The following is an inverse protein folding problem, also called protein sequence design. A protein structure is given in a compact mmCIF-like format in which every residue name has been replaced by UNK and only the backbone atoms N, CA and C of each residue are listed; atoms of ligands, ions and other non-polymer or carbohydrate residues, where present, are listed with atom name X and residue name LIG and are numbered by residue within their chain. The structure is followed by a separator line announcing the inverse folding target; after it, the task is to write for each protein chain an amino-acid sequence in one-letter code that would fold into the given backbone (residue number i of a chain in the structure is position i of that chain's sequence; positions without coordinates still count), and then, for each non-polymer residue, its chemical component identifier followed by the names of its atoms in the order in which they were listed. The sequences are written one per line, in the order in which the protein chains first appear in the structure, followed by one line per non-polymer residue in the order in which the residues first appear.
data_IF_545966072840
#
_entry.id   IF_545966072840
#
_cell.length_a   1.000
_cell.length_b   1.000
_cell.length_c   1.000
_cell.angle_alpha   90.00
_cell.angle_beta   90.00
_cell.angle_gamma   90.00
#
_symmetry.space_group_name_H-M   'P 1'
#
loop_
_entity.id
_entity.type
_entity.pdbx_description
1 polymer ?
#
# COMPACT_ATOMS: atom_id res chain seq x y z
N UNK A 1 25.79 3.98 -23.32
CA UNK A 1 23.97 4.42 -23.73
C UNK A 1 23.56 4.83 -22.18
N UNK A 2 22.73 6.42 -22.82
CA UNK A 2 22.13 7.11 -21.55
C UNK A 2 20.91 7.35 -22.27
N UNK A 3 19.72 7.28 -20.69
CA UNK A 3 18.39 7.84 -21.02
C UNK A 3 18.21 8.40 -20.15
N UNK A 4 16.83 10.04 -19.85
CA UNK A 4 16.67 10.17 -18.86
C UNK A 4 14.96 10.51 -19.29
N UNK A 5 14.18 11.18 -18.17
CA UNK A 5 12.96 11.14 -18.33
C UNK A 5 12.61 12.36 -17.27
N UNK A 6 12.55 13.45 -18.22
CA UNK A 6 11.51 14.80 -16.94
C UNK A 6 9.76 14.95 -17.31
N UNK A 7 9.55 15.55 -16.47
CA UNK A 7 8.01 16.05 -16.40
C UNK A 7 7.85 17.42 -16.72
N UNK A 8 7.40 17.74 -17.99
CA UNK A 8 7.24 18.62 -18.52
C UNK A 8 5.83 19.19 -18.60
N UNK A 9 5.15 19.46 -17.61
CA UNK A 9 3.05 20.05 -17.61
C UNK A 9 2.86 18.37 -17.69
N UNK A 10 1.86 18.32 -18.86
CA UNK A 10 1.05 17.40 -19.26
C UNK A 10 2.43 15.62 -20.23
N UNK A 11 3.74 16.63 -20.53
CA UNK A 11 4.32 16.00 -21.27
C UNK A 11 5.50 15.14 -20.86
N UNK A 12 6.17 14.18 -20.99
CA UNK A 12 7.39 13.10 -20.26
C UNK A 12 8.03 13.61 -21.52
N UNK A 13 9.68 14.14 -21.51
CA UNK A 13 10.58 14.38 -22.76
C UNK A 13 11.35 13.28 -21.91
N UNK A 14 11.56 12.48 -23.01
CA UNK A 14 12.46 11.07 -22.54
C UNK A 14 13.82 11.90 -23.57
N UNK A 15 15.31 11.67 -23.47
CA UNK A 15 16.02 11.81 -23.72
C UNK A 15 17.00 10.52 -23.96
N UNK A 16 17.45 9.33 -25.15
CA UNK A 16 18.35 9.20 -25.52
C UNK A 16 19.50 9.00 -25.84
N UNK A 17 20.67 9.09 -25.71
CA UNK A 17 22.12 8.96 -26.32
C UNK A 17 22.60 7.77 -26.42
N UNK A 18 22.48 7.15 -27.74
CA UNK A 18 23.07 6.43 -27.89
C UNK A 18 24.39 6.29 -27.74
N UNK A 19 25.19 4.72 -27.41
CA UNK A 19 26.71 4.49 -27.44
C UNK A 19 27.44 4.30 -29.31
N UNK A 20 26.29 3.72 -29.50
CA UNK A 20 26.94 3.36 -31.05
C UNK A 20 25.39 4.01 -32.01
N UNK A 21 25.84 3.58 -33.51
CA UNK A 21 24.64 3.67 -34.19
C UNK A 21 23.43 2.68 -34.28
N UNK A 22 22.28 3.24 -34.36
CA UNK A 22 20.96 2.23 -34.28
C UNK A 22 20.52 2.77 -35.47
N UNK A 23 20.09 1.41 -36.01
CA UNK A 23 19.19 1.76 -37.57
C UNK A 23 17.52 1.50 -37.03
N UNK A 24 16.60 2.61 -37.31
CA UNK A 24 15.41 2.48 -37.12
C UNK A 24 14.93 1.57 -35.50
N UNK A 25 15.58 2.09 -34.44
CA UNK A 25 14.92 1.69 -33.17
C UNK A 25 13.58 2.15 -32.36
N UNK A 26 12.78 0.64 -32.46
CA UNK A 26 12.36 1.14 -31.32
C UNK A 26 11.87 1.24 -29.52
N UNK A 27 11.56 2.38 -29.42
CA UNK A 27 11.36 2.41 -27.83
C UNK A 27 10.37 1.60 -27.50
N UNK A 28 10.30 0.71 -26.54
CA UNK A 28 9.58 0.25 -25.90
C UNK A 28 9.29 0.64 -24.53
N UNK A 29 7.77 0.77 -23.83
CA UNK A 29 8.03 1.13 -22.26
C UNK A 29 6.29 0.49 -21.80
N UNK A 30 6.08 0.50 -20.66
CA UNK A 30 5.02 0.37 -20.30
C UNK A 30 4.54 1.80 -19.57
N UNK A 31 3.36 2.40 -19.51
CA UNK A 31 3.09 3.21 -18.66
C UNK A 31 1.73 3.18 -17.46
N UNK A 32 1.70 3.82 -16.79
CA UNK A 32 0.25 4.04 -15.61
C UNK A 32 -1.11 3.37 -16.62
N UNK A 33 -1.00 4.19 -17.79
CA UNK A 33 -1.81 4.35 -18.63
C UNK A 33 -1.47 3.99 -20.07
N UNK A 34 -2.20 4.15 -21.39
CA UNK A 34 -1.76 4.45 -22.30
C UNK A 34 -1.23 5.60 -22.94
N UNK A 35 -0.04 5.46 -23.78
CA UNK A 35 0.70 6.77 -23.95
C UNK A 35 0.25 6.58 -25.48
N UNK A 36 0.93 8.06 -25.64
CA UNK A 36 1.34 8.76 -27.83
C UNK A 36 2.57 9.53 -27.40
N UNK A 37 3.61 8.95 -28.37
CA UNK A 37 4.52 9.87 -29.28
C UNK A 37 3.97 11.09 -29.69
N UNK A 38 4.35 12.66 -29.31
CA UNK A 38 3.67 13.93 -29.81
C UNK A 38 4.78 14.30 -30.57
N UNK A 39 6.07 14.09 -30.64
CA UNK A 39 7.11 14.48 -30.92
C UNK A 39 8.39 13.30 -30.98
N UNK A 40 9.19 13.41 -31.76
CA UNK A 40 10.26 12.27 -32.08
C UNK A 40 10.64 10.49 -32.83
N UNK A 41 9.19 10.82 -32.47
CA UNK A 41 8.80 9.18 -32.97
C UNK A 41 7.69 9.19 -33.85
N UNK A 42 6.47 8.15 -33.85
CA UNK A 42 5.58 7.51 -33.88
C UNK A 42 5.50 6.34 -33.56
N UNK A 43 4.24 6.86 -32.18
CA UNK A 43 3.86 5.39 -31.70
C UNK A 43 3.03 4.59 -33.00
N UNK A 44 3.56 3.14 -33.11
CA UNK A 44 3.28 2.06 -34.03
C UNK A 44 2.39 0.61 -33.16
N UNK A 45 2.48 0.71 -32.15
CA UNK A 45 1.70 -0.12 -30.83
C UNK A 45 1.88 -0.15 -29.50
N UNK A 46 0.38 -0.83 -29.37
CA UNK A 46 0.09 -0.23 -27.79
C UNK A 46 -0.68 -1.72 -27.55
N UNK A 47 -0.70 -1.84 -26.30
CA UNK A 47 -1.64 -2.98 -25.81
C UNK A 47 -1.61 -2.70 -24.35
N UNK A 48 -3.08 -2.34 -23.25
CA UNK A 48 -2.77 -1.78 -22.56
C UNK A 48 -2.13 -0.54 -22.40
N UNK A 49 -1.27 -0.40 -20.75
CA UNK A 49 -0.08 0.85 -20.95
C UNK A 49 1.29 0.45 -21.72
N UNK A 50 0.88 -0.99 -22.27
CA UNK A 50 2.53 -1.10 -23.15
C UNK A 50 2.42 -0.03 -23.89
N UNK A 51 3.15 0.41 -24.80
CA UNK A 51 3.47 1.70 -25.84
C UNK A 51 5.24 1.36 -26.81
N UNK A 52 4.93 0.78 -28.05
CA UNK A 52 6.15 1.26 -28.82
C UNK A 52 6.19 2.40 -29.69
N UNK A 53 7.48 3.01 -29.96
CA UNK A 53 7.49 4.18 -30.59
C UNK A 53 8.66 4.22 -31.48
N UNK A 54 8.13 3.99 -32.59
CA UNK A 54 9.17 3.89 -33.80
C UNK A 54 9.78 5.25 -33.74
N UNK A 55 11.36 5.11 -34.01
CA UNK A 55 12.01 6.65 -33.89
C UNK A 55 13.14 6.32 -35.52
N UNK A 56 13.51 7.68 -36.02
CA UNK A 56 14.19 7.57 -36.63
C UNK A 56 16.06 6.71 -36.54
N UNK A 57 16.05 6.77 -37.83
CA UNK A 57 18.04 6.53 -37.30
C UNK A 57 18.85 7.22 -36.38
N UNK A 58 19.28 6.79 -35.19
CA UNK A 58 20.21 7.30 -34.26
C UNK A 58 21.98 7.20 -34.53
N UNK A 59 22.55 8.28 -34.05
CA UNK A 59 24.07 8.51 -34.46
C UNK A 59 24.42 8.38 -32.87
N UNK A 60 25.11 7.22 -32.59
CA UNK A 60 26.09 7.58 -31.50
C UNK A 60 26.84 8.99 -31.12
N UNK A 61 26.59 8.98 -29.71
CA UNK A 61 26.69 10.00 -28.83
C UNK A 61 25.82 11.21 -28.95
N UNK A 62 24.73 11.13 -30.52
CA UNK A 62 23.79 12.19 -30.52
C UNK A 62 22.17 11.94 -29.87
N UNK A 63 22.05 12.97 -28.93
CA UNK A 63 20.48 12.77 -28.11
C UNK A 63 19.54 12.80 -29.05
N UNK A 64 18.64 11.57 -28.71
CA UNK A 64 17.41 12.07 -28.90
C UNK A 64 16.45 12.26 -28.42
N UNK A 65 15.03 13.11 -28.61
CA UNK A 65 14.24 13.50 -28.02
C UNK A 65 12.99 12.91 -28.16
N UNK A 66 12.20 12.27 -27.26
CA UNK A 66 10.74 11.71 -27.93
C UNK A 66 10.20 12.34 -26.67
N UNK A 67 8.63 13.22 -26.98
CA UNK A 67 8.31 13.95 -26.32
C UNK A 67 6.68 12.62 -26.40
N UNK A 68 6.41 12.49 -24.63
CA UNK A 68 5.20 11.33 -24.40
C UNK A 68 3.74 11.89 -23.66
N UNK A 69 3.04 11.40 -24.14
CA UNK A 69 2.08 11.89 -23.31
C UNK A 69 1.06 11.12 -22.69
N UNK A 70 -0.19 10.93 -22.56
CA UNK A 70 -1.18 9.91 -21.88
C UNK A 70 -2.02 10.23 -22.56
N UNK A 71 -2.95 9.50 -23.74
CA UNK A 71 -3.18 9.26 -24.61
C UNK A 71 -4.73 9.65 -24.40
N UNK A 72 -5.51 9.48 -22.78
CA UNK A 72 -6.37 10.20 -22.80
C UNK A 72 -6.31 11.79 -22.10
N UNK A 73 -5.32 12.12 -22.00
CA UNK A 73 -5.24 13.67 -21.11
C UNK A 73 -4.69 13.87 -19.92
N UNK A 74 -4.44 12.36 -19.37
CA UNK A 74 -4.08 12.38 -18.26
C UNK A 74 -2.75 13.06 -17.77
N UNK A 75 -2.68 13.99 -16.86
CA UNK A 75 -1.36 14.70 -16.46
C UNK A 75 -0.30 14.03 -15.69
N UNK A 76 0.83 13.79 -15.67
CA UNK A 76 1.51 13.01 -14.83
C UNK A 76 2.10 13.84 -14.08
N UNK A 77 1.37 13.22 -12.34
CA UNK A 77 1.70 13.72 -11.30
C UNK A 77 3.28 13.72 -10.41
N UNK A 78 3.90 12.63 -11.23
CA UNK A 78 5.08 12.36 -10.02
C UNK A 78 6.33 11.50 -11.43
N UNK A 79 7.27 11.31 -10.89
CA UNK A 79 7.86 9.94 -11.62
C UNK A 79 7.60 8.94 -11.90
N UNK A 80 6.57 7.93 -11.11
CA UNK A 80 5.58 7.14 -11.15
C UNK A 80 5.27 7.07 -12.09
N UNK A 81 5.03 7.76 -13.09
CA UNK A 81 4.08 8.32 -14.12
C UNK A 81 5.15 8.00 -15.63
N UNK A 82 6.14 8.17 -15.12
CA UNK A 82 7.73 8.22 -16.12
C UNK A 82 7.90 6.62 -17.03
N UNK A 83 8.00 6.40 -18.24
CA UNK A 83 7.97 5.16 -18.71
C UNK A 83 8.52 4.11 -17.70
N UNK A 84 7.68 3.14 -17.62
CA UNK A 84 8.85 1.89 -16.57
C UNK A 84 8.99 0.57 -17.53
N UNK A 85 9.80 0.64 -17.44
CA UNK A 85 11.23 -0.50 -18.14
C UNK A 85 11.25 -0.12 -19.15
N UNK A 86 11.81 1.10 -19.43
CA UNK A 86 12.11 1.53 -20.77
C UNK A 86 13.55 0.60 -21.27
N UNK A 87 13.62 0.37 -22.43
CA UNK A 87 14.12 -0.41 -23.51
C UNK A 87 14.20 -0.10 -25.17
N UNK A 88 15.27 0.05 -25.73
CA UNK A 88 14.91 0.05 -27.31
C UNK A 88 15.48 -1.51 -27.78
N UNK A 89 14.64 -1.96 -29.00
CA UNK A 89 14.50 -2.82 -29.62
C UNK A 89 15.04 -2.58 -31.31
N UNK A 90 15.93 -3.08 -31.52
CA UNK A 90 16.78 -2.63 -32.69
C UNK A 90 16.91 -4.19 -33.93
N UNK A 91 16.33 -4.86 -34.33
CA UNK A 91 16.10 -6.34 -35.60
C UNK A 91 15.60 -6.99 -34.22
N UNK A 92 16.82 -8.14 -34.20
CA UNK A 92 16.21 -9.09 -33.10
C UNK A 92 16.93 -8.78 -31.64
N UNK A 93 17.67 -7.54 -31.37
CA UNK A 93 18.47 -6.90 -30.46
C UNK A 93 17.62 -6.46 -29.44
N UNK A 94 17.55 -7.16 -28.00
CA UNK A 94 16.60 -6.26 -26.89
C UNK A 94 18.11 -5.03 -25.85
N UNK A 95 18.27 -3.74 -26.22
CA UNK A 95 18.98 -3.39 -25.16
C UNK A 95 18.41 -2.47 -23.98
N UNK A 96 18.02 -2.67 -22.94
CA UNK A 96 17.60 -1.94 -21.81
C UNK A 96 18.60 -0.67 -21.44
N UNK A 97 17.51 0.11 -21.19
CA UNK A 97 18.04 1.10 -21.04
C UNK A 97 18.17 2.05 -19.77
N UNK A 98 19.12 2.50 -18.99
CA UNK A 98 19.49 2.43 -17.93
C UNK A 98 18.57 3.65 -17.65
N UNK A 99 18.46 3.12 -15.76
CA UNK A 99 16.86 3.63 -14.85
C UNK A 99 18.29 5.05 -13.95
N UNK A 100 18.17 5.87 -14.82
CA UNK A 100 19.25 7.13 -14.64
C UNK A 100 18.25 7.97 -13.47
N UNK A 101 16.88 8.12 -13.60
CA UNK A 101 16.74 9.33 -12.67
C UNK A 101 16.33 8.71 -11.35
N UNK A 102 16.65 9.89 -10.66
CA UNK A 102 16.62 9.43 -8.82
C UNK A 102 15.77 9.04 -8.52
N UNK A 103 15.92 8.49 -7.16
CA UNK A 103 14.48 7.97 -6.59
C UNK A 103 13.84 9.14 -6.11
N UNK A 104 12.37 9.29 -6.95
CA UNK A 104 11.64 10.77 -6.59
C UNK A 104 10.48 9.73 -5.32
N UNK A 105 11.03 9.22 -4.82
CA UNK A 105 10.34 8.98 -2.98
C UNK A 105 11.90 8.63 -2.06
N UNK A 106 12.49 9.71 -1.41
CA UNK A 106 13.62 9.69 -0.59
C UNK A 106 12.72 8.89 0.96
N UNK A 107 13.37 7.80 1.31
CA UNK A 107 12.46 7.55 2.44
C UNK A 107 12.86 9.37 3.63
N UNK A 108 11.97 9.55 3.68
CA UNK A 108 12.06 10.33 4.70
C UNK A 108 11.92 9.75 6.25
N UNK A 109 13.08 10.03 7.38
CA UNK A 109 12.72 9.62 8.89
C UNK A 109 11.38 10.41 9.06
N UNK A 110 11.02 8.96 9.48
CA UNK A 110 9.59 9.34 10.35
C UNK A 110 9.98 9.87 11.49
N UNK A 111 8.92 11.37 11.89
CA UNK A 111 9.22 12.03 12.90
C UNK A 111 8.83 10.91 14.08
N UNK A 112 10.17 11.42 15.42
CA UNK A 112 10.11 10.67 16.61
C UNK A 112 8.70 11.28 17.62
N UNK A 113 7.89 10.81 17.85
CA UNK A 113 6.47 10.81 17.98
C UNK A 113 6.96 10.37 19.17
N UNK A 114 7.76 10.17 20.21
CA UNK A 114 8.21 9.81 21.16
C UNK A 114 7.51 8.51 22.09
N UNK A 115 7.32 8.55 23.44
CA UNK A 115 6.84 7.05 23.69
C UNK A 115 5.43 7.50 24.01
N UNK A 116 4.90 5.97 23.46
CA UNK A 116 3.43 5.95 23.15
C UNK A 116 2.92 5.20 24.12
N UNK A 117 1.80 5.97 25.21
CA UNK A 117 0.68 5.75 25.74
C UNK A 117 -0.54 5.18 25.49
N UNK A 118 -0.29 3.31 24.68
CA UNK A 118 -1.63 2.76 24.41
C UNK A 118 -0.74 1.64 24.08
N UNK A 119 -1.91 1.09 23.92
CA UNK A 119 -1.29 -0.77 23.12
C UNK A 119 -0.65 -0.76 21.87
N UNK A 120 0.04 -1.59 21.74
CA UNK A 120 0.77 -2.06 20.57
C UNK A 120 -0.16 -2.52 19.54
N UNK A 121 -1.51 -2.39 19.50
CA UNK A 121 -2.94 -2.72 18.31
C UNK A 121 -3.54 -1.81 17.39
N UNK A 122 -3.41 -2.26 16.40
CA UNK A 122 -4.21 -1.40 15.06
C UNK A 122 -5.22 -2.16 14.72
N UNK A 123 -6.29 -1.49 14.90
CA UNK A 123 -6.61 0.17 15.64
C UNK A 123 -6.85 -0.09 17.03
N UNK A 124 -6.17 0.79 17.82
CA UNK A 124 -6.97 0.69 18.83
C UNK A 124 -8.13 0.69 19.47
N UNK A 125 -7.91 0.19 20.41
CA UNK A 125 -9.19 -0.15 21.19
C UNK A 125 -9.88 1.23 21.94
N UNK A 126 -11.37 1.25 21.52
CA UNK A 126 -12.49 2.50 21.71
C UNK A 126 -11.95 2.06 23.50
N UNK A 127 -11.92 1.82 24.52
CA UNK A 127 -11.52 2.19 25.85
C UNK A 127 -10.64 1.25 25.90
N UNK A 128 -9.79 1.41 26.91
CA UNK A 128 -8.52 0.55 27.65
C UNK A 128 -8.46 0.86 29.02
N UNK A 129 -8.05 -0.19 30.21
CA UNK A 129 -8.03 0.43 31.43
C UNK A 129 -6.86 -0.75 31.95
N UNK A 130 -5.33 -0.19 32.08
CA UNK A 130 -4.82 -1.08 32.41
C UNK A 130 -4.64 -1.54 34.11
N UNK A 131 -4.19 -2.59 34.26
CA UNK A 131 -4.50 -2.76 35.43
C UNK A 131 -2.84 -2.32 36.55
N UNK A 132 -2.05 -1.77 35.66
CA UNK A 132 -0.57 -1.97 35.93
C UNK A 132 0.54 -3.55 35.94
N UNK A 133 0.17 -4.55 35.26
CA UNK A 133 0.60 -5.72 35.36
C UNK A 133 1.02 -5.64 34.05
N UNK A 134 2.09 -6.91 33.90
CA UNK A 134 2.11 -7.79 32.70
C UNK A 134 1.96 -8.72 33.13
N UNK A 135 1.96 -10.21 32.01
CA UNK A 135 1.58 -11.38 32.33
C UNK A 135 2.47 -12.16 31.27
N UNK A 136 3.46 -12.55 31.34
CA UNK A 136 4.31 -13.07 29.92
C UNK A 136 3.27 -14.56 29.56
N UNK A 137 3.25 -14.78 28.56
CA UNK A 137 2.26 -16.13 28.06
C UNK A 137 2.89 -16.49 27.10
N UNK A 138 3.15 -18.12 26.92
CA UNK A 138 3.43 -19.26 25.87
C UNK A 138 2.64 -19.21 24.64
N UNK A 139 1.11 -18.49 24.93
CA UNK A 139 0.14 -18.72 23.96
C UNK A 139 -1.14 -19.19 24.51
N UNK A 140 -2.11 -19.08 23.91
CA UNK A 140 -3.61 -19.03 24.62
C UNK A 140 -4.11 -20.22 24.46
N UNK A 141 -5.10 -20.87 24.82
CA UNK A 141 -6.15 -22.02 25.15
C UNK A 141 -7.31 -21.90 24.92
N UNK A 142 -8.45 -22.49 24.37
CA UNK A 142 -9.43 -22.38 24.88
C UNK A 142 -10.48 -23.41 23.78
N UNK A 143 -11.55 -23.52 23.92
CA UNK A 143 -12.78 -24.31 23.23
C UNK A 143 -13.75 -23.08 22.66
N UNK A 144 -13.72 -23.00 21.56
CA UNK A 144 -14.36 -21.74 20.51
C UNK A 144 -13.83 -21.67 18.34
N UNK A 145 -14.41 -21.79 18.01
CA UNK A 145 -14.19 -22.19 16.47
C UNK A 145 -13.23 -20.75 16.15
N UNK A 146 -13.85 -19.51 16.53
CA UNK A 146 -13.22 -18.41 16.20
C UNK A 146 -11.84 -18.47 16.77
N UNK A 147 -11.04 -18.74 18.30
CA UNK A 147 -9.88 -19.15 18.65
C UNK A 147 -9.03 -20.34 17.76
N UNK A 148 -9.47 -20.94 17.19
CA UNK A 148 -8.90 -22.20 16.51
C UNK A 148 -8.88 -21.40 15.26
N UNK A 149 -9.68 -20.55 14.40
CA UNK A 149 -9.15 -20.05 13.26
C UNK A 149 -8.27 -18.93 13.56
N UNK A 150 -8.41 -18.36 14.37
CA UNK A 150 -6.81 -16.95 15.03
C UNK A 150 -5.54 -18.24 15.11
N UNK A 151 -5.37 -19.74 15.66
CA UNK A 151 -4.62 -20.40 15.44
C UNK A 151 -3.93 -20.78 14.30
N UNK A 152 -5.07 -21.31 13.13
CA UNK A 152 -4.86 -21.73 12.20
C UNK A 152 -4.16 -20.24 11.28
N UNK A 153 -4.52 -19.09 11.90
CA UNK A 153 -4.32 -17.63 10.85
C UNK A 153 -2.31 -17.84 11.28
N UNK A 154 -2.54 -17.78 12.65
CA UNK A 154 -0.91 -17.83 13.38
C UNK A 154 0.08 -18.71 12.75
N UNK A 155 -0.79 -19.99 12.08
CA UNK A 155 -0.04 -21.05 11.77
C UNK A 155 0.64 -20.71 10.14
N UNK A 156 -0.23 -20.16 9.56
CA UNK A 156 -0.06 -20.02 8.21
C UNK A 156 1.52 -18.78 7.97
N UNK A 157 1.46 -17.94 9.29
CA UNK A 157 2.22 -16.67 9.30
C UNK A 157 3.45 -16.97 10.36
N UNK A 158 4.01 -18.14 10.64
CA UNK A 158 4.50 -18.62 11.32
C UNK A 158 5.01 -17.99 12.23
N UNK A 159 3.68 -17.77 13.21
CA UNK A 159 3.44 -16.81 14.20
C UNK A 159 2.80 -17.75 15.60
N UNK A 160 3.38 -17.69 16.66
CA UNK A 160 3.10 -18.55 17.93
C UNK A 160 1.94 -17.89 18.40
N UNK A 161 0.92 -18.83 18.65
CA UNK A 161 -0.30 -18.24 19.51
C UNK A 161 -1.07 -19.69 20.13
N UNK A 162 -1.12 -20.95 19.99
CA UNK A 162 -1.28 -21.72 20.93
C UNK A 162 0.04 -22.01 22.00
N UNK A 163 -1.03 -22.07 23.41
CA UNK A 163 -0.21 -22.20 24.73
C UNK A 163 -1.11 -23.01 25.45
N UNK A 164 -0.43 -22.40 27.03
CA UNK A 164 -1.51 -22.70 28.51
C UNK A 164 -2.39 -21.70 28.99
N UNK A 165 -2.07 -20.28 28.30
CA UNK A 165 -3.23 -19.46 28.77
C UNK A 165 -4.65 -19.46 28.71
N UNK A 166 -5.53 -19.86 29.48
CA UNK A 166 -7.00 -20.08 29.47
C UNK A 166 -7.62 -18.86 28.70
N UNK A 167 -8.90 -19.05 27.86
CA UNK A 167 -9.19 -17.80 27.22
C UNK A 167 -11.02 -18.35 27.59
N UNK A 168 -11.75 -17.83 27.64
CA UNK A 168 -12.68 -18.11 28.15
C UNK A 168 -13.89 -16.76 27.10
N UNK A 169 -15.02 -18.08 26.85
CA UNK A 169 -15.85 -16.96 25.67
C UNK A 169 -17.26 -16.78 27.01
N UNK A 170 -17.71 -15.68 26.79
CA UNK A 170 -19.21 -15.33 26.97
C UNK A 170 -20.00 -15.04 26.23
N UNK A 171 -21.50 -15.18 26.10
CA UNK A 171 -21.78 -14.29 25.37
C UNK A 171 -22.11 -12.78 25.78
N UNK A 172 -22.42 -11.81 25.41
CA UNK A 172 -23.10 -10.56 25.69
C UNK A 172 -23.37 -9.77 24.58
N UNK A 173 -24.61 -8.50 25.20
CA UNK A 173 -25.55 -7.43 23.93
C UNK A 173 -24.44 -6.57 23.44
N UNK A 174 -23.31 -7.18 22.72
CA UNK A 174 -22.82 -5.76 21.86
C UNK A 174 -22.88 -5.59 20.41
N UNK A 175 -23.08 -4.58 20.08
CA UNK A 175 -22.91 -4.86 18.40
C UNK A 175 -22.49 -5.56 17.93
N UNK A 176 -22.33 -6.11 16.49
CA UNK A 176 -21.98 -7.29 15.62
C UNK A 176 -20.34 -6.89 15.41
N UNK A 177 -19.53 -8.19 15.55
CA UNK A 177 -17.80 -7.86 15.88
C UNK A 177 -17.55 -7.31 16.96
N UNK A 178 -18.23 -6.31 17.85
CA UNK A 178 -17.84 -5.56 18.88
C UNK A 178 -17.38 -7.03 20.03
N UNK A 179 -16.51 -6.74 20.78
CA UNK A 179 -15.95 -7.45 21.91
C UNK A 179 -15.32 -6.87 23.25
N UNK A 180 -15.56 -7.10 24.41
CA UNK A 180 -15.07 -6.72 25.70
C UNK A 180 -13.96 -8.03 25.88
N UNK A 181 -12.56 -7.66 26.44
CA UNK A 181 -11.59 -8.67 26.49
C UNK A 181 -11.47 -7.87 27.84
N UNK A 182 -10.91 -9.67 29.03
CA UNK A 182 -10.75 -9.14 30.17
C UNK A 182 -9.51 -10.23 30.42
N UNK A 183 -7.86 -9.61 30.94
CA UNK A 183 -6.95 -9.98 30.82
C UNK A 183 -6.68 -10.10 32.65
N UNK A 184 -6.76 -11.47 33.06
CA UNK A 184 -6.03 -11.59 34.31
C UNK A 184 -4.76 -12.64 34.53
N UNK A 185 -3.89 -13.13 35.42
CA UNK A 185 -3.42 -13.55 35.75
C UNK A 185 -3.92 -15.37 35.56
N UNK A 186 -5.23 -15.81 36.40
CA UNK A 186 -5.61 -16.53 35.83
C UNK A 186 -6.47 -17.17 34.86
N UNK A 187 -6.45 -15.90 33.37
CA UNK A 187 -7.12 -16.38 32.49
C UNK A 187 -7.40 -15.22 31.81
N UNK A 188 -8.08 -15.62 30.55
CA UNK A 188 -8.47 -14.31 29.57
C UNK A 188 -10.00 -14.39 29.56
N UNK A 189 -10.98 -13.61 29.75
CA UNK A 189 -12.45 -13.16 29.23
C UNK A 189 -12.45 -12.78 28.13
N UNK A 190 -13.80 -13.18 27.34
CA UNK A 190 -13.94 -12.49 25.65
C UNK A 190 -15.28 -12.76 25.72
N UNK A 191 -16.14 -11.53 25.81
CA UNK A 191 -17.55 -11.40 25.65
C UNK A 191 -17.85 -10.74 24.84
N UNK A 192 -18.64 -11.20 23.83
CA UNK A 192 -19.06 -10.77 22.67
C UNK A 192 -20.44 -11.32 22.51
N UNK A 193 -21.18 -10.60 21.05
CA UNK A 193 -22.34 -11.51 20.61
C UNK A 193 -22.56 -11.95 19.03
N UNK A 194 -21.34 -12.06 18.57
CA UNK A 194 -21.11 -12.51 17.15
C UNK A 194 -19.56 -13.24 16.85
N UNK A 195 -19.91 -14.09 16.24
CA UNK A 195 -18.37 -15.22 15.66
C UNK A 195 -16.95 -13.73 15.31
N UNK A 196 -17.51 -12.84 14.78
CA UNK A 196 -16.87 -12.31 14.62
C UNK A 196 -15.78 -11.15 15.29
N UNK A 197 -17.14 -10.60 16.79
CA UNK A 197 -16.10 -10.46 17.84
C UNK A 197 -15.23 -11.22 18.45
N UNK A 198 -15.70 -12.42 18.97
CA UNK A 198 -14.69 -13.36 19.06
C UNK A 198 -13.49 -13.88 18.21
N UNK A 199 -13.75 -13.86 16.81
CA UNK A 199 -12.09 -13.89 16.53
C UNK A 199 -11.39 -12.36 16.41
N UNK A 200 -12.02 -11.30 16.30
CA UNK A 200 -11.17 -9.90 16.16
C UNK A 200 -10.82 -9.98 17.93
N UNK A 201 -11.53 -10.21 19.00
CA UNK A 201 -10.75 -10.71 20.45
C UNK A 201 -9.34 -11.71 20.23
N UNK A 202 -9.57 -12.78 19.59
CA UNK A 202 -8.22 -13.58 19.49
C UNK A 202 -7.20 -12.82 18.99
N UNK A 203 -7.68 -12.20 17.55
CA UNK A 203 -6.64 -11.15 16.81
C UNK A 203 -5.99 -10.22 17.29
N UNK A 204 -6.90 -9.96 18.50
CA UNK A 204 -6.29 -8.90 19.88
C UNK A 204 -5.10 -9.48 20.46
N UNK A 205 -5.65 -10.74 21.26
CA UNK A 205 -4.66 -11.52 22.02
C UNK A 205 -3.51 -12.02 21.17
N UNK A 206 -3.52 -12.19 19.67
CA UNK A 206 -2.60 -13.01 18.70
C UNK A 206 -1.79 -11.75 18.72
N UNK A 207 -2.14 -10.50 18.66
CA UNK A 207 -0.75 -9.13 18.26
C UNK A 207 -0.48 -8.96 19.59
N UNK A 208 -1.01 -9.25 20.70
CA UNK A 208 -0.21 -8.57 21.71
C UNK A 208 0.68 -9.52 22.10
N UNK A 209 0.32 -10.80 21.97
CA UNK A 209 1.23 -11.64 22.12
C UNK A 209 2.78 -11.74 21.56
N UNK A 210 2.45 -11.30 20.02
CA UNK A 210 4.15 -10.66 19.25
C UNK A 210 4.33 -9.76 19.77
N UNK A 211 3.76 -8.95 20.29
CA UNK A 211 4.55 -7.37 21.02
C UNK A 211 5.40 -7.58 22.36
N UNK A 212 4.84 -8.51 23.06
CA UNK A 212 5.84 -8.47 24.32
C UNK A 212 4.62 -9.60 25.68
N UNK A 213 5.30 -9.05 26.30
CA UNK A 213 4.07 -9.28 27.82
C UNK A 213 2.82 -8.75 27.62
N UNK A 214 1.94 -9.76 27.85
CA UNK A 214 0.10 -9.40 27.86
C UNK A 214 0.07 -8.46 29.02
N UNK A 215 -0.32 -7.13 28.60
CA UNK A 215 -0.84 -6.17 29.98
C UNK A 215 -2.52 -6.96 30.43
N UNK A 216 -2.21 -7.00 31.86
CA UNK A 216 -3.04 -7.23 32.61
C UNK A 216 -4.39 -6.03 32.97
N UNK A 217 -5.79 -6.21 32.14
CA UNK A 217 -6.65 -5.21 32.16
C UNK A 217 -7.50 -5.65 31.51
N UNK A 218 -8.87 -4.45 31.17
CA UNK A 218 -9.88 -4.92 30.29
C UNK A 218 -9.65 -3.76 29.27
N UNK A 219 -10.48 -4.29 28.32
CA UNK A 219 -10.55 -3.48 27.13
C UNK A 219 -11.90 -3.32 26.46
N UNK A 220 -11.92 -2.88 25.36
CA UNK A 220 -13.76 -2.50 24.54
C UNK A 220 -12.88 -2.21 23.05
N UNK A 221 -13.59 -3.67 22.38
CA UNK A 221 -13.46 -2.99 20.95
C UNK A 221 -14.84 -2.85 20.26
N UNK A 222 -15.17 -1.96 19.64
CA UNK A 222 -16.43 -1.66 18.84
C UNK A 222 -16.00 -0.75 17.85
N UNK A 223 -16.79 -1.62 16.70
CA UNK A 223 -16.44 -0.95 14.98
C UNK A 223 -17.13 0.31 14.98
N UNK A 224 -16.25 0.97 14.59
CA UNK A 224 -16.52 2.39 14.31
C UNK A 224 -17.53 2.84 13.47
N UNK A 225 -17.75 1.97 12.60
CA UNK A 225 -18.86 2.05 11.26
C UNK A 225 -19.99 1.29 11.13
N UNK A 226 -20.71 0.79 12.12
CA UNK A 226 -21.63 0.12 12.89
C UNK A 226 -23.30 1.25 12.32
N UNK A 227 -23.35 2.45 12.18
CA UNK A 227 -23.84 3.74 11.84
C UNK A 227 -23.74 3.40 10.64
N UNK A 228 -24.69 3.44 9.69
CA UNK A 228 -24.87 3.70 8.35
C UNK A 228 -23.90 4.11 7.24
N UNK A 229 -23.16 3.66 7.09
CA UNK A 229 -23.66 3.64 5.36
C UNK A 229 -22.15 2.81 5.19
N UNK A 230 -22.47 2.62 3.53
CA UNK A 230 -21.64 1.43 2.93
C UNK A 230 -20.97 2.57 2.28
N UNK A 231 -19.30 2.63 2.98
CA UNK A 231 -18.16 4.09 2.09
C UNK A 231 -18.19 3.01 0.69
N UNK A 232 -18.68 1.81 0.06
CA UNK A 232 -18.46 1.71 -1.52
C UNK A 232 -19.67 1.69 -2.30
N UNK A 233 -20.77 3.20 -2.01
CA UNK A 233 -21.91 3.56 -2.50
C UNK A 233 -20.99 5.10 -2.78
N UNK A 234 -21.05 5.01 -4.50
CA UNK A 234 -20.35 6.77 -4.69
C UNK A 234 -21.24 7.74 -4.48
N UNK A 235 -20.83 8.44 -3.65
CA UNK A 235 -21.75 9.74 -3.01
C UNK A 235 -21.06 10.89 -4.32
N UNK A 236 -22.41 10.78 -5.26
CA UNK A 236 -22.32 11.96 -6.14
C UNK A 236 -22.38 13.43 -5.34
N UNK A 237 -21.15 13.64 -4.98
CA UNK A 237 -20.69 14.98 -4.40
C UNK A 237 -20.66 16.33 -5.73
N UNK A 238 -21.20 17.20 -6.06
CA UNK A 238 -21.07 18.21 -7.10
C UNK A 238 -20.00 19.57 -6.63
N UNK A 239 -18.91 18.81 -7.32
CA UNK A 239 -17.70 20.06 -7.05
C UNK A 239 -18.09 21.14 -7.48
N UNK A 240 -18.08 22.19 -6.20
CA UNK A 240 -17.97 23.82 -6.56
C UNK A 240 -16.59 24.06 -7.07
N UNK A 241 -16.50 25.01 -8.14
CA UNK A 241 -15.08 25.03 -8.21
C UNK A 241 -14.80 26.44 -7.40
N UNK A 242 -13.10 26.20 -6.71
CA UNK A 242 -12.78 27.09 -6.03
C UNK A 242 -12.14 28.02 -7.52
N UNK A 243 -12.74 29.39 -7.20
CA UNK A 243 -11.77 30.15 -8.05
C UNK A 243 -10.34 30.73 -7.01
N UNK A 244 -9.04 30.12 -7.90
CA UNK A 244 -7.74 30.57 -7.28
C UNK A 244 -7.04 31.79 -8.57
N UNK A 245 -7.16 32.45 -7.63
CA UNK A 245 -6.73 34.11 -8.02
C UNK A 245 -5.14 33.65 -8.59
N UNK A 246 -4.47 33.99 -9.45
CA UNK A 246 -3.09 34.14 -10.17
C UNK A 246 -2.76 35.58 -10.25
N UNK A 247 -1.69 36.00 -8.84
CA UNK A 247 -0.82 37.35 -9.01
C UNK A 247 0.41 36.95 -9.42
N UNK A 248 1.11 36.97 -10.50
CA UNK A 248 2.41 37.94 -10.87
C UNK A 248 3.12 38.52 -10.21
N UNK A 249 4.49 38.22 -9.75
CA UNK A 249 5.46 38.89 -9.90
C UNK A 249 6.77 38.24 -10.06
#
# INVERSE_FOLDING_TARGET
MDYTCELHGAELLCTITPDRDLARPLFCFSGMAPMTATAGGQRIKGLGSYTEVAMPDLRAGVPHRVTLQYATGHKPANRAWHPIGPLLRVGNEVIKLPQTTPLGCRPQPLPDLGPFDGLPLVPQPSSWKPDGQTLTVGGFTGEDPALAAVAALAARQGLTFVGDHPVSFADADLPVDAYTLRITPEGTTVQASSYGGRFYAGVTLLTLLQHGPCPVASCMMSPVSAGADNIWTPRATTITPIRSAICWT
#
